data_IF_354649661696
#
_entry.id   IF_354649661696
#
_cell.length_a   1.000
_cell.length_b   1.000
_cell.length_c   1.000
_cell.angle_alpha   90.00
_cell.angle_beta   90.00
_cell.angle_gamma   90.00
#
_symmetry.space_group_name_H-M   'P 1'
#
loop_
_entity.id
_entity.type
_entity.pdbx_description
1 polymer ?
#
# COMPACT_ATOMS: atom_id res chain seq x y z
N UNK A 1 16.50 56.53 -47.66
CA UNK A 1 17.49 56.06 -47.12
C UNK A 1 17.62 56.03 -45.12
N UNK A 2 17.16 54.52 -45.15
CA UNK A 2 17.40 53.92 -43.16
C UNK A 2 16.21 54.74 -42.27
N UNK A 3 15.94 53.96 -41.50
CA UNK A 3 16.17 53.18 -40.58
C UNK A 3 15.02 51.87 -40.20
N UNK A 4 15.01 50.89 -40.12
CA UNK A 4 13.79 49.78 -39.83
C UNK A 4 15.11 48.99 -38.39
N UNK A 5 14.02 49.09 -37.43
CA UNK A 5 14.03 47.86 -36.41
C UNK A 5 13.14 47.15 -36.72
N UNK A 6 13.53 45.73 -37.01
CA UNK A 6 12.52 44.69 -37.24
C UNK A 6 12.20 44.09 -35.12
N UNK A 7 10.83 44.48 -34.61
CA UNK A 7 10.35 43.71 -33.72
C UNK A 7 9.76 42.15 -34.01
N UNK A 8 10.18 41.02 -34.23
CA UNK A 8 9.19 40.05 -33.95
C UNK A 8 9.64 40.02 -32.76
N UNK A 9 7.84 39.95 -32.57
CA UNK A 9 6.88 39.51 -31.16
C UNK A 9 6.91 38.43 -31.70
N UNK A 10 7.30 37.14 -31.11
CA UNK A 10 6.75 35.67 -31.16
C UNK A 10 5.39 35.41 -30.71
N UNK A 11 4.54 35.15 -31.72
CA UNK A 11 3.44 34.48 -31.05
C UNK A 11 2.88 33.27 -30.40
N UNK A 12 4.28 32.62 -29.96
CA UNK A 12 3.93 31.74 -29.37
C UNK A 12 3.62 31.15 -28.08
N UNK A 13 3.61 32.56 -27.16
CA UNK A 13 2.92 32.14 -25.15
C UNK A 13 1.63 32.38 -25.26
N UNK A 14 0.63 32.73 -26.11
CA UNK A 14 -0.48 32.78 -25.89
C UNK A 14 -1.57 31.25 -25.47
N UNK A 15 -0.87 30.14 -25.69
CA UNK A 15 -1.55 28.93 -25.54
C UNK A 15 -0.89 27.73 -24.60
N UNK A 16 -0.39 28.25 -23.99
CA UNK A 16 -0.19 27.24 -22.58
C UNK A 16 -0.43 27.62 -21.25
N UNK A 17 -1.15 28.69 -21.02
CA UNK A 17 -1.91 29.52 -19.69
C UNK A 17 -2.70 29.03 -19.56
N UNK A 18 -3.20 27.64 -19.02
CA UNK A 18 -5.22 27.66 -18.50
C UNK A 18 -5.92 28.14 -18.18
N UNK A 19 -5.14 29.08 -17.02
CA UNK A 19 -5.62 30.66 -16.52
C UNK A 19 -6.52 31.62 -17.84
N UNK A 20 -5.80 31.83 -18.44
CA UNK A 20 -5.81 33.12 -19.94
C UNK A 20 -6.91 32.54 -20.59
N UNK A 21 -6.81 31.29 -21.07
CA UNK A 21 -7.64 30.81 -22.07
C UNK A 21 -9.02 30.61 -21.00
N UNK A 22 -9.16 30.34 -20.21
CA UNK A 22 -10.86 31.14 -19.39
C UNK A 22 -11.33 31.99 -19.51
N UNK A 23 -10.34 32.91 -19.27
CA UNK A 23 -10.45 34.25 -19.22
C UNK A 23 -11.13 35.13 -20.48
N UNK A 24 -10.37 34.65 -21.48
CA UNK A 24 -10.92 34.60 -22.91
C UNK A 24 -12.00 33.79 -23.34
N UNK A 25 -12.01 32.97 -23.19
CA UNK A 25 -13.29 32.17 -22.74
C UNK A 25 -14.77 32.77 -22.09
N UNK A 26 -14.68 33.12 -21.38
CA UNK A 26 -15.43 33.87 -20.28
C UNK A 26 -15.88 35.34 -20.95
N UNK A 27 -14.95 35.99 -21.32
CA UNK A 27 -14.97 37.73 -22.38
C UNK A 27 -15.60 37.17 -23.61
N UNK A 28 -15.55 36.36 -24.19
CA UNK A 28 -16.36 36.10 -25.50
C UNK A 28 -17.47 35.38 -25.32
N UNK A 29 -17.63 35.20 -24.13
CA UNK A 29 -19.57 34.78 -23.88
C UNK A 29 -20.18 35.63 -23.46
N UNK A 30 -19.65 36.68 -22.82
CA UNK A 30 -20.46 37.82 -22.72
C UNK A 30 -20.95 39.02 -23.64
N UNK A 31 -20.41 38.83 -24.55
CA UNK A 31 -20.60 39.51 -26.21
C UNK A 31 -21.76 38.67 -27.01
N UNK A 32 -22.03 37.33 -26.79
CA UNK A 32 -22.94 36.79 -27.65
C UNK A 32 -24.53 36.64 -26.90
N UNK A 33 -24.81 36.90 -25.72
CA UNK A 33 -25.75 37.42 -24.68
C UNK A 33 -26.93 38.82 -25.24
N UNK A 34 -27.04 38.65 -26.84
CA UNK A 34 -28.34 39.75 -27.18
C UNK A 34 -29.51 39.65 -26.66
N UNK A 35 -29.75 41.05 -26.37
CA UNK A 35 -31.05 41.22 -25.25
C UNK A 35 -32.49 40.29 -25.52
N UNK A 36 -32.53 39.68 -24.79
CA UNK A 36 -33.89 38.49 -24.60
C UNK A 36 -34.05 38.71 -23.70
N UNK A 37 -35.32 38.78 -22.77
CA UNK A 37 -35.98 39.27 -21.22
C UNK A 37 -35.99 37.80 -20.85
N UNK A 38 -35.29 37.25 -20.35
CA UNK A 38 -35.23 36.16 -19.25
C UNK A 38 -36.07 36.93 -18.20
N UNK A 39 -37.45 35.84 -18.04
CA UNK A 39 -38.38 36.05 -16.97
C UNK A 39 -36.94 35.54 -15.32
N UNK A 40 -37.09 36.72 -14.84
CA UNK A 40 -35.94 36.10 -13.89
C UNK A 40 -36.08 35.09 -12.54
N UNK A 41 -37.86 34.59 -12.50
CA UNK A 41 -38.58 34.08 -11.98
C UNK A 41 -38.21 32.20 -12.09
N UNK A 42 -37.50 32.21 -13.59
CA UNK A 42 -37.33 30.52 -13.71
C UNK A 42 -36.09 30.22 -13.59
N UNK A 43 -35.17 31.28 -13.69
CA UNK A 43 -33.39 30.79 -13.45
C UNK A 43 -33.46 30.48 -11.82
N UNK A 44 -34.52 31.72 -10.77
CA UNK A 44 -34.13 31.30 -9.56
C UNK A 44 -34.96 29.78 -9.43
N UNK A 45 -35.72 29.57 -9.67
CA UNK A 45 -36.69 28.12 -9.46
C UNK A 45 -35.73 26.94 -10.24
N UNK A 46 -35.05 27.08 -11.21
CA UNK A 46 -33.87 25.99 -11.52
C UNK A 46 -32.68 25.97 -10.55
N UNK A 47 -32.33 27.71 -10.22
CA UNK A 47 -31.18 27.31 -9.32
C UNK A 47 -31.74 26.94 -7.63
N UNK A 48 -33.01 26.74 -7.79
CA UNK A 48 -33.43 26.71 -6.05
C UNK A 48 -33.10 25.21 -6.19
N UNK A 49 -34.21 24.45 -7.29
CA UNK A 49 -33.91 23.16 -7.66
C UNK A 49 -32.67 22.23 -7.34
N UNK A 50 -31.51 23.06 -8.21
CA UNK A 50 -30.42 22.46 -8.14
C UNK A 50 -29.34 22.55 -6.88
N UNK A 51 -29.46 23.49 -5.92
CA UNK A 51 -29.19 24.00 -4.79
C UNK A 51 -29.80 22.83 -4.01
N UNK A 52 -31.24 22.41 -4.50
CA UNK A 52 -31.92 21.21 -3.14
C UNK A 52 -30.74 20.21 -3.39
N UNK A 53 -30.39 19.82 -4.33
CA UNK A 53 -29.81 18.70 -5.07
C UNK A 53 -28.26 18.91 -4.45
N UNK A 54 -27.56 19.86 -4.51
CA UNK A 54 -26.17 19.59 -3.84
C UNK A 54 -26.29 19.19 -2.05
N UNK A 55 -27.16 19.34 -1.79
CA UNK A 55 -27.52 19.00 -0.56
C UNK A 55 -27.97 17.75 0.01
N UNK A 56 -28.33 16.76 -0.77
CA UNK A 56 -28.50 15.14 -0.83
C UNK A 56 -27.75 14.52 -1.30
N UNK A 57 -26.95 13.92 0.10
CA UNK A 57 -26.30 12.70 0.46
C UNK A 57 -26.40 11.93 -0.36
N UNK A 58 -26.15 11.52 -1.60
CA UNK A 58 -26.46 10.53 -2.35
C UNK A 58 -26.86 8.93 -1.26
N UNK A 59 -27.93 8.28 -1.46
CA UNK A 59 -28.64 7.22 -0.88
C UNK A 59 -27.36 6.12 -0.64
N UNK A 60 -27.23 5.86 1.05
CA UNK A 60 -26.21 5.25 1.05
C UNK A 60 -25.66 3.84 0.08
N UNK A 61 -25.12 3.40 -0.56
CA UNK A 61 -25.34 2.55 -1.11
C UNK A 61 -25.37 1.74 -0.22
N UNK A 62 -26.33 0.58 -1.17
CA UNK A 62 -26.99 -0.93 -0.42
C UNK A 62 -26.04 -1.44 0.11
N UNK A 63 -26.11 -2.29 0.83
CA UNK A 63 -25.37 -3.75 1.60
C UNK A 63 -24.96 -4.23 -0.19
N UNK A 64 -25.24 -4.62 -0.64
CA UNK A 64 -24.67 -5.24 -2.16
C UNK A 64 -23.60 -4.40 -2.98
N UNK A 65 -23.98 -3.15 -2.78
CA UNK A 65 -23.16 -2.48 -3.67
C UNK A 65 -21.77 -2.00 -2.39
N UNK A 66 -21.20 -2.32 -0.96
CA UNK A 66 -20.74 -1.80 -0.69
C UNK A 66 -19.76 -3.41 -0.74
N UNK A 67 -20.09 -4.10 -0.60
CA UNK A 67 -19.09 -5.75 -1.00
C UNK A 67 -18.75 -6.02 -2.32
N UNK A 68 -19.06 -5.22 -3.15
CA UNK A 68 -18.54 -5.69 -4.10
C UNK A 68 -16.88 -5.38 -4.41
N UNK A 69 -16.43 -3.76 -3.80
CA UNK A 69 -15.40 -3.14 -4.14
C UNK A 69 -14.29 -4.86 -3.40
N UNK A 70 -14.80 -5.11 -2.10
CA UNK A 70 -14.13 -6.21 -1.37
C UNK A 70 -13.83 -7.68 -2.42
N UNK A 71 -14.63 -8.12 -3.08
CA UNK A 71 -14.39 -9.39 -4.35
C UNK A 71 -13.66 -8.90 -5.33
N UNK A 72 -13.70 -7.69 -5.78
CA UNK A 72 -12.97 -6.96 -7.07
C UNK A 72 -11.25 -6.85 -6.73
N UNK A 73 -11.00 -7.14 -5.68
CA UNK A 73 -9.62 -6.79 -5.24
C UNK A 73 -9.05 -8.56 -4.89
N UNK A 74 -8.05 -8.88 -5.07
CA UNK A 74 -7.39 -10.09 -4.61
C UNK A 74 -6.98 -10.35 -2.94
N UNK A 75 -6.94 -9.44 -1.81
CA UNK A 75 -6.89 -9.22 -0.42
C UNK A 75 -7.70 -9.55 0.56
N UNK A 76 -7.58 -9.98 1.39
CA UNK A 76 -7.92 -11.05 2.18
C UNK A 76 -8.46 -10.14 3.69
N UNK A 77 -7.09 -9.13 4.07
CA UNK A 77 -8.18 -8.50 5.15
C UNK A 77 -8.65 -7.85 4.89
N UNK A 78 -9.16 -6.94 3.90
CA UNK A 78 -10.26 -6.32 4.38
C UNK A 78 -11.83 -7.01 4.04
N UNK A 79 -11.45 -8.50 3.68
CA UNK A 79 -12.70 -9.24 4.16
C UNK A 79 -13.05 -9.52 5.80
N UNK A 80 -11.91 -9.26 6.48
CA UNK A 80 -11.93 -9.97 7.52
C UNK A 80 -12.47 -9.03 8.42
N UNK A 81 -11.62 -7.20 8.04
CA UNK A 81 -12.12 -6.37 8.74
C UNK A 81 -13.86 -6.09 8.82
N UNK A 82 -14.27 -6.65 7.30
CA UNK A 82 -15.92 -6.41 6.95
C UNK A 82 -16.65 -6.96 7.75
N UNK A 83 -16.00 -8.12 8.32
CA UNK A 83 -16.72 -9.36 9.34
C UNK A 83 -16.71 -8.56 10.10
N UNK A 84 -15.46 -8.65 10.71
CA UNK A 84 -15.35 -7.64 12.39
C UNK A 84 -16.08 -6.42 12.13
N UNK A 85 -16.30 -5.57 11.97
CA UNK A 85 -16.62 -4.82 11.56
C UNK A 85 -18.71 -4.26 11.20
N UNK A 86 -19.06 -5.43 11.14
CA UNK A 86 -20.29 -5.40 11.02
C UNK A 86 -20.46 -6.70 11.77
N UNK A 87 -20.25 -7.45 12.57
CA UNK A 87 -20.32 -8.85 12.99
C UNK A 87 -21.34 -8.71 14.12
N UNK A 88 -22.13 -7.39 14.25
CA UNK A 88 -23.60 -7.37 15.11
C UNK A 88 -24.49 -7.29 14.66
N UNK A 89 -24.20 -6.49 12.88
CA UNK A 89 -25.42 -6.20 11.96
C UNK A 89 -26.19 -7.58 11.58
N UNK A 90 -27.71 -7.24 12.35
CA UNK A 90 -28.33 -8.52 11.52
C UNK A 90 -29.27 -7.93 10.37
N UNK A 91 -29.19 -6.80 9.60
CA UNK A 91 -29.54 -6.21 8.66
C UNK A 91 -28.42 -6.69 7.06
N UNK A 92 -27.20 -7.15 7.99
CA UNK A 92 -26.15 -7.55 7.01
C UNK A 92 -25.52 -9.26 6.70
N UNK A 93 -26.97 -9.94 7.41
CA UNK A 93 -26.43 -11.73 7.98
C UNK A 93 -26.34 -12.16 6.43
N UNK A 94 -26.48 -11.70 5.33
CA UNK A 94 -26.38 -12.21 3.80
C UNK A 94 -25.06 -12.01 3.16
N UNK A 95 -24.65 -10.52 3.31
CA UNK A 95 -23.53 -9.97 3.01
C UNK A 95 -22.38 -10.61 3.65
N UNK A 96 -22.29 -10.52 4.99
CA UNK A 96 -21.40 -11.09 6.10
C UNK A 96 -21.16 -12.65 5.73
N UNK A 97 -21.97 -13.25 5.13
CA UNK A 97 -21.93 -14.82 5.14
C UNK A 97 -21.44 -14.64 3.42
N UNK A 98 -21.55 -14.10 2.39
CA UNK A 98 -20.81 -13.90 1.05
C UNK A 98 -19.41 -13.16 1.76
N UNK A 99 -18.99 -12.62 2.25
CA UNK A 99 -17.94 -12.21 3.06
C UNK A 99 -16.71 -13.52 3.57
N UNK A 100 -17.56 -13.91 4.52
CA UNK A 100 -17.10 -15.04 5.29
C UNK A 100 -16.25 -16.26 4.29
N UNK A 101 -17.36 -16.49 3.05
CA UNK A 101 -17.04 -17.88 2.31
C UNK A 101 -16.12 -17.32 1.25
N UNK A 102 -15.65 -16.25 0.91
CA UNK A 102 -14.69 -15.45 0.21
C UNK A 102 -12.95 -15.50 0.83
N UNK A 103 -13.28 -14.95 2.09
CA UNK A 103 -12.06 -14.95 2.54
C UNK A 103 -11.75 -16.47 2.84
N UNK A 104 -12.78 -17.31 3.58
CA UNK A 104 -12.10 -18.82 3.46
C UNK A 104 -11.86 -19.37 2.27
N UNK A 105 -12.51 -19.17 1.33
CA UNK A 105 -11.84 -19.42 -0.17
C UNK A 105 -10.47 -19.46 -0.71
N UNK A 106 -10.45 -17.94 -0.05
CA UNK A 106 -9.07 -17.16 -0.27
C UNK A 106 -8.07 -18.03 0.72
N UNK A 107 -8.19 -17.71 1.96
CA UNK A 107 -7.10 -18.46 3.01
C UNK A 107 -6.96 -19.87 2.74
N UNK A 108 -7.92 -20.72 2.05
CA UNK A 108 -7.68 -22.08 1.74
C UNK A 108 -6.59 -22.02 0.66
N UNK A 109 -7.29 -20.98 -0.28
CA UNK A 109 -5.74 -21.18 -1.21
C UNK A 109 -4.46 -20.57 -0.56
N UNK A 110 -4.35 -19.93 -0.03
CA UNK A 110 -2.61 -19.96 0.52
C UNK A 110 -2.62 -20.88 1.62
N UNK A 111 -3.29 -22.15 2.21
CA UNK A 111 -3.09 -23.14 2.73
C UNK A 111 -2.96 -23.98 2.27
N UNK A 112 -3.32 -24.32 0.66
CA UNK A 112 -2.61 -25.15 -0.30
C UNK A 112 -1.50 -25.04 -0.38
N UNK A 113 -0.83 -23.87 -1.13
CA UNK A 113 0.66 -23.63 -1.34
C UNK A 113 1.69 -23.72 0.12
N UNK A 114 1.05 -23.23 1.26
CA UNK A 114 1.89 -23.69 2.59
C UNK A 114 1.74 -25.19 2.63
N UNK A 115 0.69 -25.99 2.04
CA UNK A 115 0.69 -27.82 2.62
C UNK A 115 1.48 -28.22 0.91
N UNK A 116 1.74 -27.73 0.40
CA UNK A 116 2.60 -28.19 -0.48
C UNK A 116 4.11 -28.25 -0.73
N UNK A 117 4.37 -27.83 0.33
CA UNK A 117 5.82 -27.28 0.46
C UNK A 117 6.22 -27.99 2.00
N UNK A 118 7.40 -28.97 1.88
CA UNK A 118 7.55 -29.80 3.67
C UNK A 118 7.00 -28.55 4.74
N UNK A 119 6.39 -29.02 5.61
CA UNK A 119 5.96 -28.55 6.92
C UNK A 119 7.18 -28.35 7.59
N UNK A 120 7.62 -26.94 7.93
CA UNK A 120 8.39 -26.50 8.94
C UNK A 120 8.17 -25.67 9.87
N UNK A 121 9.28 -25.59 10.72
CA UNK A 121 9.06 -24.52 11.87
C UNK A 121 9.68 -23.06 10.91
N UNK A 122 10.22 -22.85 9.84
CA UNK A 122 10.57 -21.56 8.95
C UNK A 122 9.23 -21.48 8.06
N UNK A 123 8.41 -22.53 8.09
CA UNK A 123 6.74 -22.05 7.11
C UNK A 123 5.44 -22.07 7.55
N UNK A 124 5.84 -22.23 8.97
CA UNK A 124 5.01 -21.99 10.15
C UNK A 124 5.39 -20.64 10.63
N UNK A 125 6.51 -19.94 10.77
CA UNK A 125 6.75 -18.53 11.57
C UNK A 125 6.43 -17.61 10.05
N UNK A 126 6.62 -17.92 8.43
CA UNK A 126 6.33 -17.12 7.30
C UNK A 126 4.61 -17.20 7.28
N UNK A 127 3.95 -18.24 7.72
CA UNK A 127 2.16 -18.02 7.61
C UNK A 127 2.07 -17.42 8.85
N UNK A 128 2.29 -17.53 9.87
CA UNK A 128 2.19 -16.40 11.25
C UNK A 128 2.23 -15.36 10.64
N UNK A 129 2.96 -14.71 10.07
CA UNK A 129 3.42 -13.51 9.70
C UNK A 129 2.50 -12.96 8.82
N UNK A 130 2.37 -13.59 7.60
CA UNK A 130 1.41 -12.70 7.05
C UNK A 130 -0.16 -13.23 6.54
N UNK A 131 -0.46 -14.24 7.49
CA UNK A 131 -2.07 -14.61 7.37
C UNK A 131 -2.61 -14.92 8.98
N UNK A 132 -1.80 -14.49 9.88
CA UNK A 132 -2.31 -14.76 10.88
C UNK A 132 -3.79 -13.65 11.32
N UNK A 133 -3.84 -12.73 10.71
CA UNK A 133 -5.20 -11.61 11.35
C UNK A 133 -6.10 -12.76 10.35
N UNK A 134 -6.76 -13.21 9.12
CA UNK A 134 -7.59 -12.92 8.00
C UNK A 134 -7.40 -14.96 8.32
N UNK A 135 -6.87 -15.63 8.43
CA UNK A 135 -6.46 -17.24 8.12
C UNK A 135 -6.34 -17.73 9.47
N UNK A 136 -6.39 -17.43 11.04
CA UNK A 136 -6.05 -18.14 12.08
C UNK A 136 -6.50 -19.21 12.18
N UNK A 137 -7.60 -19.91 11.81
CA UNK A 137 -7.83 -21.41 11.93
C UNK A 137 -7.05 -21.82 10.71
N UNK A 138 -6.28 -21.73 9.44
CA UNK A 138 -5.74 -22.41 8.98
C UNK A 138 -4.02 -22.57 8.80
N UNK A 139 -3.58 -21.43 9.80
CA UNK A 139 -2.09 -20.87 10.31
C UNK A 139 -2.33 -21.74 11.64
N UNK A 140 -3.54 -22.47 12.63
CA UNK A 140 -3.31 -22.90 13.42
C UNK A 140 -3.07 -24.58 13.38
N UNK A 141 -4.14 -24.85 11.79
CA UNK A 141 -4.12 -26.08 11.29
C UNK A 141 -3.24 -26.55 10.94
N UNK A 142 -1.87 -25.70 10.20
CA UNK A 142 -0.50 -25.85 10.03
C UNK A 142 0.71 -26.14 11.20
N UNK A 143 0.46 -25.15 12.37
CA UNK A 143 0.64 -25.45 13.71
C UNK A 143 0.52 -26.87 14.17
N UNK A 144 -0.70 -27.18 14.21
CA UNK A 144 -0.81 -28.82 14.77
C UNK A 144 -0.29 -29.98 13.88
N UNK A 145 -0.50 -29.41 12.76
CA UNK A 145 0.34 -31.06 11.93
C UNK A 145 1.51 -30.56 12.05
N UNK A 146 2.62 -29.57 12.66
CA UNK A 146 3.79 -29.31 12.55
C UNK A 146 4.17 -30.45 14.22
N UNK A 147 3.24 -29.59 14.72
CA UNK A 147 3.41 -30.54 16.32
C UNK A 147 3.21 -31.99 16.42
N UNK A 148 2.29 -32.45 15.16
CA UNK A 148 1.98 -33.66 15.32
C UNK A 148 3.58 -34.58 14.51
N UNK A 149 4.55 -33.94 14.25
CA UNK A 149 5.50 -34.87 13.45
C UNK A 149 6.09 -35.12 13.92
N UNK A 150 6.74 -36.28 14.47
CA UNK A 150 8.02 -37.58 14.52
C UNK A 150 8.68 -36.07 14.55
N UNK A 151 10.00 -36.05 16.05
CA UNK A 151 10.63 -35.03 16.00
C UNK A 151 12.02 -35.77 15.15
N UNK A 152 12.04 -34.33 14.54
CA UNK A 152 13.46 -34.96 13.70
C UNK A 152 14.52 -35.57 13.60
N UNK A 153 15.01 -36.46 12.65
CA UNK A 153 16.46 -37.41 13.10
C UNK A 153 17.52 -36.42 13.61
N UNK A 154 18.29 -36.53 14.73
CA UNK A 154 18.92 -35.16 14.81
C UNK A 154 20.05 -35.67 13.85
N UNK A 155 20.97 -34.42 13.34
CA UNK A 155 22.07 -34.35 12.18
C UNK A 155 22.83 -35.44 12.31
N UNK A 156 23.15 -36.21 12.13
CA UNK A 156 24.18 -37.64 12.03
C UNK A 156 25.11 -36.73 11.34
N UNK A 157 26.50 -36.82 12.19
CA UNK A 157 27.73 -36.11 11.35
C UNK A 157 28.01 -38.00 10.47
N UNK A 158 27.36 -37.39 9.23
CA UNK A 158 28.15 -38.86 8.22
C UNK A 158 29.35 -37.83 8.02
N UNK A 159 30.15 -38.80 7.66
CA UNK A 159 31.96 -38.00 7.29
C UNK A 159 31.62 -38.03 5.62
N UNK A 160 32.18 -36.78 5.35
CA UNK A 160 32.75 -36.79 3.99
C UNK A 160 32.95 -37.42 3.06
N UNK A 161 32.90 -38.35 2.55
CA UNK A 161 33.32 -39.21 1.73
C UNK A 161 32.68 -39.84 0.12
N UNK A 162 32.62 -39.87 -0.83
CA UNK A 162 31.87 -40.24 -2.27
C UNK A 162 30.44 -40.16 -2.47
N UNK A 163 29.99 -38.92 -3.45
CA UNK A 163 29.91 -39.48 -4.51
C UNK A 163 29.65 -38.05 -5.49
N UNK A 164 31.04 -38.16 -6.50
CA UNK A 164 30.59 -37.15 -7.50
C UNK A 164 29.64 -37.97 -8.47
N UNK A 165 28.54 -37.45 -8.83
CA UNK A 165 28.01 -37.66 -9.90
C UNK A 165 26.64 -37.07 -9.62
N UNK A 166 26.40 -36.07 -9.87
CA UNK A 166 25.18 -34.88 -10.24
C UNK A 166 25.61 -33.76 -10.47
N UNK A 167 25.33 -33.38 -11.77
CA UNK A 167 25.47 -32.00 -11.79
C UNK A 167 24.44 -30.88 -11.95
N UNK A 168 23.35 -31.71 -11.43
CA UNK A 168 22.10 -30.98 -11.80
C UNK A 168 21.85 -30.26 -10.30
N UNK A 169 21.92 -30.49 -9.00
CA UNK A 169 21.69 -29.88 -8.03
C UNK A 169 22.77 -28.59 -8.40
N UNK A 170 23.59 -28.43 -8.55
CA UNK A 170 24.80 -27.16 -8.37
C UNK A 170 23.94 -26.22 -9.83
N UNK A 171 23.37 -26.89 -10.85
CA UNK A 171 23.17 -26.38 -11.76
C UNK A 171 21.57 -25.37 -11.43
N UNK A 172 20.78 -26.37 -10.95
CA UNK A 172 19.46 -26.37 -10.25
C UNK A 172 19.85 -25.04 -9.08
N UNK A 173 20.94 -24.96 -8.48
CA UNK A 173 20.80 -24.01 -7.36
C UNK A 173 21.88 -22.69 -7.99
N UNK A 174 22.78 -22.57 -8.90
CA UNK A 174 23.23 -21.19 -9.64
C UNK A 174 21.78 -20.64 -10.53
N UNK A 175 21.22 -21.28 -11.40
CA UNK A 175 19.89 -21.00 -11.98
C UNK A 175 18.83 -20.53 -10.69
N UNK A 176 18.45 -20.66 -9.93
CA UNK A 176 17.71 -20.37 -8.17
C UNK A 176 18.22 -19.03 -8.11
N UNK A 177 19.28 -19.10 -7.66
CA UNK A 177 20.12 -17.96 -7.00
C UNK A 177 19.83 -16.73 -8.00
N UNK A 178 20.19 -16.85 -10.08
CA UNK A 178 20.46 -15.76 -10.81
C UNK A 178 18.45 -15.30 -10.98
N UNK A 179 17.49 -16.35 -10.84
CA UNK A 179 16.46 -15.89 -10.81
C UNK A 179 15.79 -14.80 -9.24
N UNK A 180 16.43 -15.52 -7.70
CA UNK A 180 16.15 -14.60 -6.90
C UNK A 180 17.22 -13.16 -7.14
N UNK A 181 18.19 -13.23 -7.83
CA UNK A 181 19.01 -11.90 -7.90
C UNK A 181 17.80 -11.13 -8.41
N UNK A 182 17.78 -11.80 -9.74
CA UNK A 182 16.64 -11.12 -10.81
C UNK A 182 15.66 -9.75 -10.31
N UNK A 183 14.60 -11.07 -8.71
CA UNK A 183 13.44 -10.82 -8.65
C UNK A 183 14.04 -9.70 -7.62
N UNK A 184 15.23 -9.36 -6.91
CA UNK A 184 15.32 -8.54 -5.66
C UNK A 184 15.80 -6.82 -6.97
N UNK A 185 16.49 -7.49 -8.29
CA UNK A 185 17.01 -6.09 -8.63
C UNK A 185 15.47 -5.64 -9.26
N UNK A 186 14.34 -6.36 -9.51
CA UNK A 186 12.87 -5.68 -10.15
C UNK A 186 12.57 -5.29 -9.22
N UNK A 187 12.44 -5.65 -7.87
CA UNK A 187 11.88 -5.17 -6.89
C UNK A 187 12.31 -3.89 -6.52
N UNK A 188 13.48 -3.40 -6.31
CA UNK A 188 14.59 -2.48 -6.21
C UNK A 188 13.91 -1.30 -7.32
N UNK A 189 13.90 -1.42 -8.73
CA UNK A 189 14.21 -1.38 -9.73
C UNK A 189 12.61 -0.30 -10.18
N UNK A 190 11.76 -1.51 -9.91
CA UNK A 190 10.12 -1.11 -9.80
C UNK A 190 9.89 -0.14 -8.79
N UNK A 191 9.97 -0.14 -7.74
CA UNK A 191 9.91 0.60 -6.49
C UNK A 191 10.58 1.52 -6.92
N UNK A 192 11.54 2.17 -6.97
CA UNK A 192 12.35 3.61 -7.61
C UNK A 192 11.52 4.06 -8.85
N UNK A 193 10.75 3.92 -9.40
CA UNK A 193 10.47 4.48 -10.69
C UNK A 193 8.92 4.70 -9.99
N UNK A 194 8.33 4.24 -8.86
CA UNK A 194 6.87 4.46 -8.24
C UNK A 194 5.86 3.12 -8.71
N UNK A 195 6.44 2.38 -9.72
CA UNK A 195 5.59 1.27 -10.30
C UNK A 195 5.19 0.51 -9.41
N UNK A 196 4.36 0.68 -8.23
CA UNK A 196 4.10 -0.25 -6.93
C UNK A 196 2.96 -1.30 -7.26
N UNK A 197 2.56 -0.92 -8.32
CA UNK A 197 1.77 -2.37 -8.64
C UNK A 197 2.70 -3.17 -8.75
N UNK A 198 3.62 -3.45 -9.92
CA UNK A 198 4.75 -4.17 -10.33
C UNK A 198 5.57 -4.55 -9.40
N UNK A 199 6.12 -3.64 -8.66
CA UNK A 199 6.95 -3.80 -7.06
C UNK A 199 6.72 -4.43 -6.16
N UNK A 200 5.25 -4.57 -6.05
CA UNK A 200 4.37 -5.50 -4.95
C UNK A 200 4.49 -6.92 -5.13
N UNK A 201 4.52 -7.11 -6.48
CA UNK A 201 4.77 -8.14 -6.90
C UNK A 201 6.59 -9.00 -6.83
N UNK A 202 7.23 -8.11 -7.37
CA UNK A 202 8.54 -8.24 -7.19
C UNK A 202 9.06 -8.53 -5.92
N UNK A 203 8.51 -7.81 -4.81
CA UNK A 203 9.48 -7.63 -3.94
C UNK A 203 9.11 -8.90 -2.85
N UNK A 204 7.44 -9.37 -2.84
CA UNK A 204 6.88 -10.13 -1.89
C UNK A 204 7.60 -11.61 -1.56
N UNK A 205 8.07 -11.95 -2.52
CA UNK A 205 9.13 -13.15 -1.85
C UNK A 205 10.33 -13.25 -1.52
N UNK A 206 11.14 -11.80 -2.19
CA UNK A 206 12.83 -11.74 -1.13
C UNK A 206 11.98 -11.13 -0.30
N UNK A 207 10.87 -10.32 0.10
CA UNK A 207 10.50 -9.64 1.48
C UNK A 207 10.22 -10.86 2.43
N UNK A 208 9.62 -11.65 2.23
CA UNK A 208 9.20 -12.84 3.20
C UNK A 208 9.87 -14.03 2.84
N UNK A 209 11.33 -13.85 2.45
CA UNK A 209 12.48 -14.90 2.61
C UNK A 209 13.14 -13.52 3.71
N UNK A 210 12.79 -12.85 3.84
CA UNK A 210 13.89 -11.82 4.95
C UNK A 210 14.85 -10.84 4.52
N UNK A 211 14.73 -10.82 3.22
CA UNK A 211 16.16 -9.85 2.33
C UNK A 211 15.30 -8.02 2.74
N UNK A 212 16.14 -7.87 3.93
CA UNK A 212 15.94 -6.48 4.51
C UNK A 212 15.43 -5.29 3.50
N UNK A 213 16.58 -5.14 2.18
CA UNK A 213 15.96 -4.08 1.23
C UNK A 213 14.56 -4.54 0.69
N UNK A 214 14.37 -5.66 0.25
CA UNK A 214 13.05 -6.01 0.17
C UNK A 214 11.52 -5.70 0.86
N UNK A 215 11.74 -6.07 2.08
CA UNK A 215 11.07 -5.33 3.10
C UNK A 215 10.63 -4.19 3.60
N UNK A 216 12.21 -3.04 3.34
CA UNK A 216 12.02 -1.57 3.15
C UNK A 216 11.07 -1.35 2.22
N UNK A 217 11.32 -1.92 0.89
CA UNK A 217 10.25 -1.54 -0.27
C UNK A 217 8.87 -1.83 -0.05
N UNK A 218 8.67 -3.32 0.16
CA UNK A 218 7.37 -3.33 1.01
C UNK A 218 6.79 -2.42 1.83
N UNK A 219 7.91 -2.12 2.66
CA UNK A 219 7.05 -0.76 3.46
C UNK A 219 6.63 0.36 2.96
N UNK A 220 7.46 0.79 1.66
CA UNK A 220 7.16 1.77 1.06
C UNK A 220 6.44 1.79 0.53
N UNK A 221 6.23 0.74 -0.67
CA UNK A 221 5.14 0.12 -1.07
C UNK A 221 3.39 0.33 -0.65
N UNK A 222 3.47 -0.48 0.57
CA UNK A 222 2.41 -0.13 1.06
C UNK A 222 1.91 0.98 1.97
N UNK A 223 2.51 1.99 2.25
CA UNK A 223 2.66 2.92 2.52
C UNK A 223 1.99 3.61 1.48
N UNK A 224 2.68 3.83 0.63
CA UNK A 224 1.69 4.45 -0.81
C UNK A 224 0.60 4.50 -1.14
N UNK A 225 0.51 2.94 -0.83
CA UNK A 225 -1.08 2.79 -1.76
C UNK A 225 -1.87 2.75 -0.15
N UNK A 226 -1.41 3.16 0.68
CA UNK A 226 -2.72 3.91 1.84
C UNK A 226 -2.60 2.52 3.29
N UNK A 227 -1.88 1.67 2.69
CA UNK A 227 -2.62 0.25 3.62
C UNK A 227 -1.30 0.38 4.96
N UNK A 228 -1.24 1.18 5.48
CA UNK A 228 -0.02 1.79 7.01
C UNK A 228 0.07 0.68 7.97
N UNK A 229 -0.58 0.10 8.11
CA UNK A 229 -0.59 -1.15 8.93
C UNK A 229 0.46 -2.13 8.19
N UNK A 230 0.22 -2.22 6.98
CA UNK A 230 1.06 -3.53 6.86
C UNK A 230 2.31 -2.59 6.43
N UNK A 231 2.73 -1.45 6.32
CA UNK A 231 3.75 -0.79 5.76
C UNK A 231 4.70 -0.44 7.10
N UNK A 232 3.80 -0.12 8.49
CA UNK A 232 4.30 -0.23 9.77
C UNK A 232 5.02 -1.85 10.14
N UNK A 233 4.56 -3.04 9.89
CA UNK A 233 4.78 -4.22 9.97
C UNK A 233 6.08 -4.82 9.12
N UNK A 234 5.97 -4.41 7.81
CA UNK A 234 7.00 -4.13 7.01
C UNK A 234 8.42 -3.70 7.84
N UNK A 235 7.90 -1.97 7.81
CA UNK A 235 9.41 -1.05 8.63
C UNK A 235 9.84 -2.03 9.67
N UNK A 236 9.03 -2.34 10.91
CA UNK A 236 9.45 -2.88 11.66
C UNK A 236 10.57 -3.91 11.64
N UNK A 237 9.66 -5.40 10.40
CA UNK A 237 11.18 -5.95 9.94
C UNK A 237 13.06 -5.45 9.31
N UNK A 238 12.58 -4.49 8.83
CA UNK A 238 13.62 -4.22 8.04
C UNK A 238 14.53 -2.93 8.80
N UNK A 239 13.84 -2.20 9.64
CA UNK A 239 14.40 -1.34 10.18
C UNK A 239 16.04 -1.33 10.83
N UNK A 240 16.37 -2.76 11.39
CA UNK A 240 17.63 -3.38 11.66
C UNK A 240 19.19 -3.20 10.99
N UNK A 241 18.26 -2.46 9.30
CA UNK A 241 19.11 -2.58 8.30
C UNK A 241 18.75 -1.37 7.29
N UNK A 242 17.42 -0.79 7.46
CA UNK A 242 17.35 0.47 7.09
C UNK A 242 16.80 1.74 7.41
N UNK A 243 17.51 2.67 6.99
CA UNK A 243 17.13 3.83 7.34
C UNK A 243 15.74 4.71 6.36
N UNK A 244 15.42 4.24 5.74
CA UNK A 244 14.27 4.48 4.77
C UNK A 244 13.18 3.50 5.89
N UNK A 245 12.78 2.28 5.70
CA UNK A 245 11.89 1.49 7.10
C UNK A 245 11.92 2.83 8.49
N UNK A 246 13.05 2.68 9.34
CA UNK A 246 12.95 3.58 10.46
C UNK A 246 12.06 5.12 9.97
N UNK A 247 12.68 5.36 8.86
CA UNK A 247 11.81 6.89 8.35
C UNK A 247 10.34 6.93 8.59
N UNK A 248 10.07 5.88 7.36
CA UNK A 248 8.21 5.27 7.64
C UNK A 248 7.76 5.24 8.71
N UNK A 249 8.84 4.47 10.30
CA UNK A 249 7.87 4.43 10.91
C UNK A 249 7.74 5.82 12.13
N UNK A 250 8.57 6.46 11.71
CA UNK A 250 8.63 8.08 12.08
C UNK A 250 7.06 8.93 11.46
N UNK A 251 7.42 8.46 10.04
CA UNK A 251 6.14 9.16 9.58
C UNK A 251 4.94 9.03 10.01
N UNK A 252 4.82 7.40 9.98
CA UNK A 252 4.02 6.71 10.90
C UNK A 252 2.86 6.96 12.23
N UNK A 253 4.26 7.29 13.47
CA UNK A 253 3.81 7.59 14.63
C UNK A 253 3.35 9.19 13.90
N UNK A 254 4.11 9.97 13.60
CA UNK A 254 4.31 11.35 13.58
C UNK A 254 2.24 11.74 12.77
N UNK A 255 1.90 11.24 12.44
CA UNK A 255 0.85 11.27 11.87
C UNK A 255 -0.52 10.26 12.25
N UNK A 256 0.15 9.30 12.84
CA UNK A 256 -1.02 8.14 13.84
C UNK A 256 -1.53 7.31 12.54
N UNK A 257 -0.39 6.65 11.70
CA UNK A 257 -1.67 5.95 10.36
C UNK A 257 -1.56 4.99 10.84
N UNK A 258 -2.61 4.49 11.06
CA UNK A 258 -2.99 2.93 11.64
C UNK A 258 -2.16 2.47 12.90
N UNK A 259 -1.78 3.60 13.72
CA UNK A 259 -1.07 3.44 15.01
C UNK A 259 -1.63 4.76 15.95
N UNK A 260 -1.46 5.31 17.22
CA UNK A 260 -1.72 6.23 17.49
C UNK A 260 -0.68 7.44 17.50
N UNK A 261 -1.03 8.57 17.07
CA UNK A 261 -0.14 9.44 17.06
C UNK A 261 0.76 9.89 17.83
N UNK A 262 1.92 9.30 17.90
CA UNK A 262 3.18 9.80 19.37
C UNK A 262 4.36 10.43 18.43
N UNK A 263 4.35 11.56 19.08
CA UNK A 263 5.61 12.22 17.95
C UNK A 263 6.93 12.28 19.10
N UNK A 264 6.87 11.48 20.22
CA UNK A 264 7.93 10.97 20.93
C UNK A 264 8.34 9.31 20.13
N UNK A 265 7.86 8.70 20.19
CA UNK A 265 8.14 7.80 19.14
C UNK A 265 8.57 8.07 17.53
N UNK A 266 7.35 9.37 17.11
CA UNK A 266 8.19 9.54 16.08
C UNK A 266 9.96 10.15 15.60
N UNK A 267 10.11 11.10 17.36
CA UNK A 267 11.33 11.68 17.13
C UNK A 267 12.44 10.80 17.57
N UNK A 268 12.17 9.31 17.85
CA UNK A 268 13.43 7.79 18.34
C UNK A 268 13.39 7.49 16.71
N UNK A 269 12.03 7.51 16.29
CA UNK A 269 12.61 6.56 14.61
C UNK A 269 13.22 7.67 13.63
N UNK A 270 12.98 8.85 13.57
CA UNK A 270 13.81 9.64 12.71
C UNK A 270 15.30 10.16 13.11
N UNK A 271 15.66 9.84 14.29
CA UNK A 271 16.92 9.78 14.41
C UNK A 271 17.27 8.54 14.36
N UNK A 272 16.50 7.57 14.68
CA UNK A 272 17.32 5.80 13.94
C UNK A 272 17.46 5.91 12.47
N UNK A 273 16.82 6.65 11.93
CA UNK A 273 16.86 6.41 10.52
C UNK A 273 18.14 7.75 10.13
N UNK A 274 18.22 8.81 10.44
CA UNK A 274 19.56 9.74 10.59
C UNK A 274 20.59 8.78 10.96
N UNK A 275 20.92 7.78 12.08
CA UNK A 275 21.79 7.04 12.47
C UNK A 275 22.06 5.98 11.44
N UNK A 276 21.10 5.52 10.68
CA UNK A 276 21.25 4.80 9.25
C UNK A 276 21.75 5.24 7.99
N UNK A 277 21.32 6.88 7.74
CA UNK A 277 21.98 7.71 6.62
C UNK A 277 20.75 8.13 5.59
N UNK A 278 19.43 8.05 6.59
CA UNK A 278 18.61 8.51 6.11
C UNK A 278 18.63 10.09 5.67
N UNK A 279 18.76 10.25 4.26
CA UNK A 279 18.95 11.87 4.07
C UNK A 279 17.88 12.71 4.30
N UNK A 280 16.64 12.34 4.26
CA UNK A 280 15.59 13.16 4.84
C UNK A 280 15.08 13.47 6.64
N UNK A 281 15.71 12.44 7.37
CA UNK A 281 15.47 11.86 8.50
C UNK A 281 15.90 13.19 9.42
N UNK A 282 16.65 14.05 9.65
CA UNK A 282 17.46 14.99 10.47
C UNK A 282 16.13 16.03 9.84
N UNK A 283 15.50 16.42 8.53
CA UNK A 283 14.64 17.23 8.73
C UNK A 283 13.69 16.99 8.83
N UNK A 284 12.69 15.96 9.13
CA UNK A 284 11.71 15.37 9.71
C UNK A 284 11.71 15.65 10.94
N UNK A 285 12.84 15.58 12.09
CA UNK A 285 13.23 15.50 13.05
C UNK A 285 12.93 17.07 13.56
N UNK A 286 13.46 18.04 12.86
CA UNK A 286 13.44 19.47 13.54
C UNK A 286 11.90 19.61 12.49
N UNK A 287 11.22 19.65 11.81
CA UNK A 287 9.99 19.84 11.51
C UNK A 287 9.07 19.07 12.77
N UNK A 288 9.14 17.73 13.08
CA UNK A 288 8.64 17.40 14.62
C UNK A 288 8.17 18.35 15.34
N UNK A 289 9.74 18.59 15.94
CA UNK A 289 10.10 19.09 17.09
C UNK A 289 10.17 21.00 16.75
N UNK A 290 9.76 21.49 16.00
CA UNK A 290 9.87 22.86 15.63
C UNK A 290 8.27 23.07 15.26
N UNK A 291 7.43 22.00 15.49
CA UNK A 291 5.88 22.39 15.07
C UNK A 291 5.33 22.32 16.74
N UNK A 292 5.05 23.65 17.23
CA UNK A 292 4.33 23.69 18.37
C UNK A 292 3.32 23.27 19.37
N UNK A 293 3.78 22.92 20.15
CA UNK A 293 2.85 21.95 21.02
C UNK A 293 1.74 22.44 21.35
N UNK A 294 -0.05 21.51 21.09
CA UNK A 294 -0.59 22.24 21.33
C UNK A 294 -1.61 22.66 19.84
N UNK A 295 -1.66 22.25 19.13
CA UNK A 295 -3.25 22.23 18.40
C UNK A 295 -4.20 21.02 19.15
N UNK A 296 -4.11 20.82 20.39
CA UNK A 296 -5.41 19.65 20.84
C UNK A 296 -6.44 20.74 20.40
N UNK A 297 -7.09 20.07 19.91
CA UNK A 297 -8.72 20.01 19.21
C UNK A 297 -9.80 19.87 20.65
N UNK A 298 -9.95 21.19 20.78
CA UNK A 298 -11.11 21.40 22.06
C UNK A 298 -12.90 20.40 21.05
#
# INVERSE_FOLDING_TARGET
MGCFPKLQLQFSDLLVNPMHRLLVIMMSAVLIAGCGNLKTSDFLSRTGDALSKIGQKAPAAGPDQEIKPLFDQPYIDPLTEYLQRYARDPARTTQLEQVSQERERRCGAVARRYNTDEITAAGLASYRRGYSFSCAQDVAAYEARLEAMPPAPKPSQQPFNALLSDNTEVRDGEAKKAAVSRQLNDCYLLTRIRNFSDALIACRGPAEDGAAGAQANMAQIQYALGNHESAYRWAQMAVPESGQAAYLLGEIYAQGLGVAQDKNAAAKWFRTAAGLGHAGAENALNNLVSSPEGASAN
#
